data_IF_305836077611
#
_entry.id   IF_305836077611
#
_cell.length_a   1.000
_cell.length_b   1.000
_cell.length_c   1.000
_cell.angle_alpha   90.00
_cell.angle_beta   90.00
_cell.angle_gamma   90.00
#
_symmetry.space_group_name_H-M   'P 1'
#
loop_
_entity.id
_entity.type
_entity.pdbx_description
1 polymer ?
#
# COMPACT_ATOMS: atom_id res chain seq x y z
N UNK A 1 4.78 11.15 11.18
CA UNK A 1 5.19 10.90 9.70
C UNK A 1 7.14 10.34 9.81
N UNK A 2 6.56 8.75 10.26
CA UNK A 2 7.80 7.81 10.56
C UNK A 2 7.85 7.26 9.15
N UNK A 3 9.30 8.00 8.06
CA UNK A 3 9.59 7.41 6.78
C UNK A 3 10.10 6.09 6.91
N UNK A 4 10.52 5.33 8.57
CA UNK A 4 10.64 4.09 7.98
C UNK A 4 9.41 3.37 7.59
N UNK A 5 8.31 3.67 8.52
CA UNK A 5 6.84 3.06 8.63
C UNK A 5 6.72 3.07 6.78
N UNK A 6 6.46 4.32 6.34
CA UNK A 6 5.73 4.87 5.11
C UNK A 6 6.76 3.47 4.22
N UNK A 7 7.94 3.49 4.54
CA UNK A 7 8.48 2.55 3.33
C UNK A 7 8.25 1.05 3.39
N UNK A 8 8.38 0.61 4.60
CA UNK A 8 7.71 -0.50 4.94
C UNK A 8 6.55 -0.99 4.50
N UNK A 9 5.44 -0.02 4.01
CA UNK A 9 3.98 -0.34 4.55
C UNK A 9 3.89 -0.19 2.63
N UNK A 10 4.98 0.54 1.61
CA UNK A 10 5.06 0.54 0.62
C UNK A 10 5.64 -0.63 0.11
N UNK A 11 6.79 -1.13 0.45
CA UNK A 11 6.77 -2.83 0.27
C UNK A 11 6.17 -3.77 0.57
N UNK A 12 5.16 -3.41 1.72
CA UNK A 12 3.87 -4.83 1.83
C UNK A 12 2.94 -4.39 1.20
N UNK A 13 2.53 -3.49 0.25
CA UNK A 13 1.46 -3.34 -0.44
C UNK A 13 2.29 -3.53 -1.88
N UNK A 14 3.44 -3.29 -2.10
CA UNK A 14 3.72 -3.39 -3.59
C UNK A 14 4.01 -4.88 -3.33
N UNK A 15 4.22 -5.90 -2.32
CA UNK A 15 4.71 -7.57 -2.39
C UNK A 15 3.04 -8.06 -2.93
N UNK A 16 2.28 -7.55 -2.38
CA UNK A 16 1.00 -8.05 -2.00
C UNK A 16 0.18 -7.76 -3.46
N UNK A 17 0.41 -6.06 -4.17
CA UNK A 17 0.43 -6.42 -5.68
C UNK A 17 0.85 -7.39 -6.65
N UNK A 18 2.22 -7.56 -6.36
CA UNK A 18 2.42 -8.84 -7.24
C UNK A 18 1.79 -10.05 -6.95
N UNK A 19 1.46 -10.80 -5.47
CA UNK A 19 0.69 -11.91 -5.25
C UNK A 19 -0.57 -11.80 -6.05
N UNK A 20 -1.28 -10.48 -5.77
CA UNK A 20 -2.42 -10.69 -6.36
C UNK A 20 -1.98 -10.64 -8.02
N UNK A 21 -0.61 -10.02 -8.49
CA UNK A 21 -1.24 -10.35 -10.37
C UNK A 21 -0.89 -11.89 -10.54
N UNK A 22 0.04 -12.74 -9.56
CA UNK A 22 0.66 -13.81 -10.04
C UNK A 22 -0.94 -14.98 -9.59
N UNK A 23 -1.62 -14.62 -8.38
CA UNK A 23 -3.01 -15.85 -7.88
C UNK A 23 -4.27 -15.12 -8.41
N UNK A 24 -4.49 -14.23 -9.93
CA UNK A 24 -5.69 -14.34 -10.33
C UNK A 24 -6.57 -13.82 -9.13
N UNK A 25 -6.35 -13.42 -8.03
CA UNK A 25 -7.12 -13.40 -7.00
C UNK A 25 -7.40 -11.59 -6.72
N UNK A 26 -8.42 -10.77 -6.10
CA UNK A 26 -8.34 -9.36 -6.46
C UNK A 26 -9.63 -9.32 -5.13
N UNK A 27 -9.24 -8.74 -3.97
CA UNK A 27 -9.30 -7.76 -3.20
C UNK A 27 -8.62 -6.38 -3.90
N UNK A 28 -9.39 -5.36 -4.04
CA UNK A 28 -8.83 -4.40 -4.32
C UNK A 28 -7.32 -3.98 -3.73
N UNK A 29 -6.94 -2.96 -4.57
CA UNK A 29 -5.78 -2.42 -3.28
C UNK A 29 -6.32 -1.07 -2.22
N UNK A 30 -7.12 -1.04 -2.71
CA UNK A 30 -8.52 -0.27 -1.50
C UNK A 30 -8.50 -0.97 -0.41
N UNK A 31 -9.15 -1.51 -0.73
CA UNK A 31 -9.45 -2.88 0.44
C UNK A 31 -8.50 -3.23 1.16
N UNK A 32 -7.32 -3.89 0.65
CA UNK A 32 -6.24 -3.97 1.25
C UNK A 32 -5.71 -3.27 2.47
N UNK A 33 -5.70 -1.69 1.96
CA UNK A 33 -5.05 -0.31 3.11
C UNK A 33 -6.25 -0.06 4.08
N UNK A 34 -7.29 -0.05 3.50
CA UNK A 34 -8.26 -0.75 4.37
C UNK A 34 -8.53 -1.42 5.74
N UNK A 35 -7.67 -3.03 4.98
CA UNK A 35 -7.86 -3.85 6.33
C UNK A 35 -6.37 -3.80 6.66
N UNK A 36 -5.23 -2.86 6.25
CA UNK A 36 -4.11 -2.35 7.03
C UNK A 36 -4.30 -1.22 8.11
N UNK A 37 -5.31 -0.51 7.95
CA UNK A 37 -5.87 0.99 8.60
C UNK A 37 -6.20 0.07 9.63
N UNK A 38 -7.45 -1.09 9.34
CA UNK A 38 -8.31 -1.20 10.60
C UNK A 38 -7.28 -2.15 11.40
N UNK A 39 -6.52 -3.25 11.26
CA UNK A 39 -5.14 -3.49 11.98
C UNK A 39 -4.24 -2.60 12.89
N UNK A 40 -3.70 -1.28 12.09
CA UNK A 40 -2.68 -0.55 13.10
C UNK A 40 -3.15 0.71 12.48
N UNK A 41 -4.18 0.86 13.32
CA UNK A 41 -5.05 2.27 13.35
C UNK A 41 -3.91 3.43 13.97
N UNK A 42 -2.75 2.76 14.19
CA UNK A 42 -2.31 3.98 14.47
C UNK A 42 -1.14 4.71 13.57
N UNK A 43 -0.83 4.29 12.10
CA UNK A 43 0.02 4.09 11.43
C UNK A 43 -1.04 4.30 10.31
N UNK A 44 -2.14 4.95 10.45
CA UNK A 44 -3.05 5.23 9.30
C UNK A 44 -2.19 6.06 8.41
N UNK A 45 -1.99 6.88 8.80
CA UNK A 45 -1.37 8.14 7.78
C UNK A 45 -0.30 7.64 6.86
N UNK A 46 0.88 6.96 8.05
CA UNK A 46 2.04 6.17 7.26
C UNK A 46 1.42 5.18 6.15
N UNK A 47 0.59 4.51 6.18
CA UNK A 47 -0.06 3.34 5.74
C UNK A 47 -1.20 4.43 4.33
N UNK A 48 -1.64 5.51 4.60
CA UNK A 48 -2.49 5.97 3.45
C UNK A 48 -1.27 6.82 2.62
N UNK A 49 -0.06 7.51 3.23
CA UNK A 49 0.93 7.94 2.17
C UNK A 49 1.58 6.82 1.38
N UNK A 50 2.00 5.32 2.27
CA UNK A 50 2.72 4.50 1.26
C UNK A 50 1.79 3.77 0.37
N UNK A 51 0.18 4.09 -0.05
CA UNK A 51 -1.11 3.54 -0.65
C UNK A 51 -0.75 4.77 -2.00
N UNK A 52 -0.89 5.75 -1.49
CA UNK A 52 -0.64 7.50 -2.29
C UNK A 52 0.81 7.26 -3.47
N UNK A 53 1.83 6.83 -2.96
CA UNK A 53 3.34 6.38 -3.50
C UNK A 53 3.04 5.18 -4.35
N UNK A 54 2.70 4.05 -3.95
CA UNK A 54 2.51 3.28 -4.59
C UNK A 54 1.32 3.19 -6.33
N UNK A 55 0.01 3.76 -5.49
CA UNK A 55 -0.72 4.14 -6.61
C UNK A 55 0.22 4.82 -7.71
N UNK A 56 0.68 5.95 -7.40
CA UNK A 56 1.27 6.99 -8.19
C UNK A 56 2.68 6.46 -8.95
N UNK A 57 3.24 4.92 -8.52
CA UNK A 57 4.60 5.10 -9.29
C UNK A 57 3.55 3.91 -10.14
N UNK A 58 2.87 2.94 -9.54
CA UNK A 58 1.89 2.30 -10.65
C UNK A 58 0.87 2.90 -12.39
N UNK A 59 0.58 4.07 -11.87
CA UNK A 59 0.12 4.91 -12.87
C UNK A 59 0.84 5.88 -14.04
N UNK A 60 2.43 5.65 -13.40
CA UNK A 60 3.42 6.46 -13.85
C UNK A 60 3.73 8.01 -13.73
N UNK A 61 3.12 8.21 -13.10
CA UNK A 61 2.90 9.64 -12.88
C UNK A 61 4.83 9.90 -12.13
N UNK A 62 5.99 9.71 -12.47
CA UNK A 62 7.39 10.50 -12.60
C UNK A 62 7.22 12.04 -12.80
N UNK A 63 7.57 12.52 -11.50
CA UNK A 63 8.13 13.77 -11.66
C UNK A 63 9.12 14.05 -11.38
#
# INVERSE_FOLDING_TARGET
MDRQAVKHYEQVLKSTIMQMQLNGASPSLHEQVEQLIASDRTDELEIQLAYNHVVRELVGEEY
#
